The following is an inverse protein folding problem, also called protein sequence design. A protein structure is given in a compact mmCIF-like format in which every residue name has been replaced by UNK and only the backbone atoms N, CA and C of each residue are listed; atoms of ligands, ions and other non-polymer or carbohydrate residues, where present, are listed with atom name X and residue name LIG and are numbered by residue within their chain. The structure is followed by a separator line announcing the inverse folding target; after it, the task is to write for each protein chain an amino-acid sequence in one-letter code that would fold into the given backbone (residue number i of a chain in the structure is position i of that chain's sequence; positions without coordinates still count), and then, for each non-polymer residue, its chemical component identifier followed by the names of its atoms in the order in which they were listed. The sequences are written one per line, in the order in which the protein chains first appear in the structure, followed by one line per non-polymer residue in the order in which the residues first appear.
data_IF_208861200687
#
_entry.id   IF_208861200687
#
_cell.length_a   1.000
_cell.length_b   1.000
_cell.length_c   1.000
_cell.angle_alpha   90.00
_cell.angle_beta   90.00
_cell.angle_gamma   90.00
#
_symmetry.space_group_name_H-M   'P 1'
#
loop_
_entity.id
_entity.type
_entity.pdbx_description
1 polymer ?
#
# COMPACT_ATOMS: atom_id res chain seq x y z
N UNK A 1 -13.35 -60.03 -19.50
CA UNK A 1 -13.01 -59.44 -20.08
C UNK A 1 -13.49 -57.93 -19.03
N UNK A 2 -12.61 -57.80 -17.69
CA UNK A 2 -13.44 -56.58 -17.63
C UNK A 2 -12.60 -55.40 -17.93
N UNK A 3 -12.61 -54.43 -18.64
CA UNK A 3 -11.84 -53.31 -18.68
C UNK A 3 -11.70 -52.14 -17.61
N UNK A 4 -10.91 -51.85 -17.17
CA UNK A 4 -10.29 -50.51 -16.33
C UNK A 4 -10.79 -49.42 -16.93
N UNK A 5 -11.31 -48.62 -16.52
CA UNK A 5 -11.25 -47.69 -16.95
C UNK A 5 -10.42 -46.73 -15.74
N UNK A 6 -8.88 -46.08 -16.45
CA UNK A 6 -8.43 -44.98 -15.55
C UNK A 6 -9.28 -43.60 -15.78
N UNK A 7 -9.99 -42.85 -15.25
CA UNK A 7 -9.99 -41.71 -14.70
C UNK A 7 -9.27 -40.79 -14.34
N UNK A 8 -9.03 -40.13 -15.82
CA UNK A 8 -7.58 -38.75 -15.24
C UNK A 8 -8.55 -37.67 -14.18
N UNK A 9 -8.17 -37.36 -13.65
CA UNK A 9 -8.63 -36.06 -13.15
C UNK A 9 -7.86 -34.79 -13.46
N UNK A 10 -8.18 -33.96 -14.54
CA UNK A 10 -7.14 -33.08 -14.62
C UNK A 10 -6.93 -32.40 -13.34
N UNK A 11 -6.31 -31.47 -12.94
CA UNK A 11 -6.28 -30.53 -11.54
C UNK A 11 -6.07 -28.88 -12.36
N UNK A 12 -7.36 -28.75 -12.34
CA UNK A 12 -7.32 -27.02 -13.20
C UNK A 12 -6.49 -26.16 -11.91
N UNK A 13 -5.37 -25.30 -12.36
CA UNK A 13 -4.65 -24.78 -11.49
C UNK A 13 -5.63 -23.46 -10.90
N UNK A 14 -5.82 -23.29 -9.41
CA UNK A 14 -6.43 -22.46 -8.98
C UNK A 14 -5.57 -21.42 -9.29
N UNK A 15 -6.05 -20.31 -10.53
CA UNK A 15 -5.19 -18.69 -10.03
C UNK A 15 -5.84 -18.29 -9.19
N UNK A 16 -4.77 -18.10 -7.63
CA UNK A 16 -4.78 -17.29 -6.73
C UNK A 16 -5.05 -15.81 -7.20
N UNK A 17 -6.30 -15.07 -7.47
CA UNK A 17 -6.49 -13.48 -7.53
C UNK A 17 -6.16 -13.42 -6.59
N UNK A 18 -5.17 -12.24 -6.08
CA UNK A 18 -4.91 -11.43 -5.16
C UNK A 18 -6.32 -10.74 -5.27
N UNK A 19 -7.08 -10.74 -3.51
CA UNK A 19 -8.24 -10.48 -2.91
C UNK A 19 -7.80 -8.83 -3.60
N UNK A 20 -8.93 -7.80 -4.03
CA UNK A 20 -8.65 -6.69 -3.91
C UNK A 20 -8.66 -6.01 -2.54
N UNK A 21 -8.60 -4.64 -2.39
CA UNK A 21 -8.52 -4.11 -0.97
C UNK A 21 -9.83 -4.36 -0.20
N UNK A 22 -10.22 -4.83 0.73
CA UNK A 22 -11.39 -5.70 1.42
C UNK A 22 -11.84 -4.08 1.74
N UNK A 23 -12.67 -4.08 2.66
CA UNK A 23 -13.28 -2.72 3.09
C UNK A 23 -12.18 -2.12 4.47
N UNK A 24 -12.02 -0.80 4.33
CA UNK A 24 -10.83 -0.43 4.97
C UNK A 24 -11.73 0.18 6.65
N UNK A 25 -12.63 -0.30 7.04
CA UNK A 25 -12.89 0.14 8.31
C UNK A 25 -12.05 -0.67 9.24
N UNK A 26 -12.40 0.25 10.34
CA UNK A 26 -11.08 -0.05 11.66
C UNK A 26 -11.58 -0.83 12.34
N UNK A 27 -10.79 -2.43 12.82
CA UNK A 27 -11.53 -3.53 13.86
C UNK A 27 -10.46 -3.14 14.78
N UNK A 28 -9.44 -3.32 14.89
CA UNK A 28 -7.95 -2.86 15.50
C UNK A 28 -7.30 -1.95 15.79
N UNK A 29 -7.23 -0.83 16.51
CA UNK A 29 -6.16 0.37 16.81
C UNK A 29 -4.96 -0.64 17.52
N UNK A 30 -3.56 -0.55 17.39
CA UNK A 30 -2.58 -0.56 17.95
C UNK A 30 -1.60 0.79 18.40
N UNK A 31 -2.09 1.85 19.07
CA UNK A 31 -1.23 2.95 19.73
C UNK A 31 -1.11 3.68 18.39
N UNK A 32 -2.46 3.91 17.48
CA UNK A 32 -2.89 4.80 16.11
C UNK A 32 -2.48 3.81 15.32
N UNK A 33 -2.10 2.82 15.29
CA UNK A 33 -1.73 1.79 13.58
C UNK A 33 -3.36 0.89 13.83
N UNK A 34 -3.89 1.55 12.81
CA UNK A 34 -5.27 0.84 12.54
C UNK A 34 -5.11 -0.58 11.43
N UNK A 35 -5.74 -1.17 11.79
CA UNK A 35 -5.97 -2.71 11.05
C UNK A 35 -7.35 -2.95 10.76
N UNK A 36 -7.68 -2.98 9.25
CA UNK A 36 -8.99 -3.93 9.07
C UNK A 36 -9.37 -5.39 9.50
N UNK A 37 -10.35 -5.98 8.92
CA UNK A 37 -11.11 -7.29 9.38
C UNK A 37 -9.81 -8.54 9.03
N UNK A 38 -8.55 -7.88 7.82
CA UNK A 38 -7.94 -9.16 7.02
C UNK A 38 -6.83 -9.32 8.07
N UNK A 39 -6.48 -8.05 8.79
CA UNK A 39 -5.37 -7.59 9.42
C UNK A 39 -4.76 -6.53 8.99
N UNK A 40 -4.82 -6.10 7.72
CA UNK A 40 -4.48 -5.40 6.61
C UNK A 40 -3.90 -3.76 7.45
N UNK A 41 -2.85 -2.94 7.32
CA UNK A 41 -3.26 -1.56 7.43
C UNK A 41 -3.89 -0.62 7.35
N UNK A 42 -4.74 -0.10 7.73
CA UNK A 42 -5.83 0.73 7.10
C UNK A 42 -5.77 2.06 8.10
N UNK A 43 -6.88 3.53 7.88
CA UNK A 43 -6.58 4.80 7.49
C UNK A 43 -7.57 4.86 8.62
N UNK A 44 -7.58 6.07 8.98
CA UNK A 44 -8.72 6.83 10.31
C UNK A 44 -8.84 7.89 9.77
N UNK A 45 -10.07 8.77 9.50
CA UNK A 45 -10.17 9.98 9.18
C UNK A 45 -11.77 10.27 9.80
N UNK A 46 -11.80 11.08 10.86
CA UNK A 46 -12.52 11.53 11.58
C UNK A 46 -13.53 12.70 10.73
N UNK A 47 -15.01 12.59 11.23
CA UNK A 47 -15.32 13.59 11.05
C UNK A 47 -15.42 15.04 10.65
N UNK A 48 -14.33 15.88 11.50
CA UNK A 48 -14.14 17.06 11.44
C UNK A 48 -13.16 17.09 9.78
N UNK A 49 -12.70 15.45 9.54
CA UNK A 49 -11.49 15.28 8.35
C UNK A 49 -9.90 15.39 8.94
N UNK A 50 -9.85 15.20 10.11
CA UNK A 50 -8.29 14.81 11.01
C UNK A 50 -8.47 13.37 10.27
N UNK A 51 -7.52 13.32 9.93
CA UNK A 51 -6.24 11.90 9.59
C UNK A 51 -5.48 11.45 10.74
N UNK A 52 -5.34 10.43 11.16
CA UNK A 52 -4.64 9.05 11.84
C UNK A 52 -3.22 10.00 12.02
N UNK A 53 -2.10 9.74 12.77
CA UNK A 53 -0.87 9.96 12.31
C UNK A 53 0.06 9.28 11.19
N UNK A 54 -0.24 7.92 11.02
CA UNK A 54 0.00 7.06 10.03
C UNK A 54 -0.20 7.36 8.62
N UNK A 55 -1.40 7.90 8.43
CA UNK A 55 -1.74 8.51 7.34
C UNK A 55 -1.35 9.92 7.03
N UNK A 56 -0.88 10.85 7.93
CA UNK A 56 0.17 11.82 7.46
C UNK A 56 1.28 11.37 7.61
N UNK A 57 2.09 10.31 8.57
CA UNK A 57 3.52 10.05 8.26
C UNK A 57 3.23 9.63 6.77
N UNK A 58 2.34 8.92 6.53
CA UNK A 58 2.49 8.31 4.53
C UNK A 58 2.57 9.60 3.70
N UNK A 59 1.15 10.52 3.84
CA UNK A 59 1.84 11.45 3.20
C UNK A 59 2.96 12.06 2.79
N UNK A 60 3.43 12.16 3.96
CA UNK A 60 5.22 12.80 4.16
C UNK A 60 5.36 12.20 3.33
N UNK A 61 5.84 10.87 3.41
CA UNK A 61 7.13 9.70 3.28
C UNK A 61 6.67 9.63 1.45
N UNK A 62 5.15 9.61 0.95
CA UNK A 62 4.98 9.55 -0.46
C UNK A 62 5.54 10.23 -0.93
N UNK A 63 5.61 11.63 -0.67
CA UNK A 63 5.86 13.07 -1.53
C UNK A 63 7.43 12.61 -1.14
N UNK A 64 7.91 12.45 -0.45
CA UNK A 64 9.56 12.71 -0.35
C UNK A 64 10.20 11.20 -1.41
N UNK A 65 9.57 10.24 -1.79
CA UNK A 65 10.42 9.36 -2.03
C UNK A 65 9.78 8.44 -3.35
N UNK A 66 7.98 8.83 -3.21
CA UNK A 66 7.26 7.96 -4.53
C UNK A 66 6.66 9.39 -5.63
N UNK A 67 6.38 10.34 -5.29
CA UNK A 67 5.83 11.34 -5.79
C UNK A 67 6.73 11.82 -7.16
N UNK A 68 7.84 11.51 -7.37
CA UNK A 68 8.24 11.85 -8.17
C UNK A 68 8.49 11.27 -9.41
N UNK A 69 7.54 9.81 -9.69
CA UNK A 69 7.16 9.18 -10.59
C UNK A 69 5.69 9.01 -10.92
N UNK A 70 5.19 8.78 -9.47
CA UNK A 70 4.34 8.38 -9.18
C UNK A 70 3.07 9.96 -9.50
N UNK A 71 3.51 11.02 -9.37
CA UNK A 71 2.75 12.83 -9.69
C UNK A 71 2.62 13.06 -8.15
N UNK A 72 1.87 14.03 -7.59
CA UNK A 72 1.78 14.52 -6.27
C UNK A 72 0.09 13.97 -6.14
N UNK A 73 -0.22 13.39 -4.41
CA UNK A 73 -1.09 12.83 -4.34
C UNK A 73 -1.47 11.74 -4.59
N UNK A 74 -0.34 10.72 -6.10
CA UNK A 74 -0.43 9.69 -6.27
C UNK A 74 -1.25 9.36 -7.29
N UNK A 75 -1.40 10.29 -7.82
CA UNK A 75 -1.94 10.52 -9.61
C UNK A 75 -1.57 10.32 -10.84
N UNK A 76 -0.17 10.13 -10.90
CA UNK A 76 0.28 9.40 -11.92
C UNK A 76 1.20 10.20 -12.62
N UNK A 77 1.76 9.69 -13.40
CA UNK A 77 2.53 10.58 -14.50
C UNK A 77 2.70 10.04 -15.64
N UNK A 78 3.73 10.42 -16.77
CA UNK A 78 4.23 9.64 -18.18
C UNK A 78 5.46 8.84 -17.54
N UNK A 79 5.45 8.74 -16.64
CA UNK A 79 6.83 7.93 -16.05
C UNK A 79 6.20 6.56 -15.39
N UNK A 80 4.98 6.64 -13.90
CA UNK A 80 4.70 5.72 -13.49
C UNK A 80 3.15 6.01 -13.28
N UNK A 81 2.31 4.58 -13.12
CA UNK A 81 0.40 4.85 -13.06
C UNK A 81 0.29 5.96 -11.54
N UNK A 82 -1.07 5.96 -11.82
CA UNK A 82 -1.92 6.70 -10.97
C UNK A 82 -2.27 5.70 -9.73
N UNK A 83 -1.46 5.86 -8.48
CA UNK A 83 -1.73 5.02 -7.67
C UNK A 83 -2.73 4.65 -6.60
N UNK A 84 -3.03 5.74 -6.59
CA UNK A 84 -5.17 6.08 -6.29
C UNK A 84 -6.02 5.51 -6.74
N UNK A 85 -5.67 5.00 -8.06
CA UNK A 85 -6.20 4.07 -8.97
C UNK A 85 -5.93 2.37 -8.87
N UNK A 86 -3.94 2.44 -8.74
CA UNK A 86 -4.25 1.37 -8.66
C UNK A 86 -4.51 0.74 -7.29
N UNK A 87 -3.86 1.21 -6.42
CA UNK A 87 -4.77 0.19 -4.60
C UNK A 87 -6.31 0.34 -4.90
N UNK A 88 -7.13 0.62 -5.56
CA UNK A 88 -8.01 0.16 -6.44
C UNK A 88 -8.76 -1.37 -5.99
N UNK A 89 -7.67 -1.97 -6.56
CA UNK A 89 -7.77 -3.32 -7.60
C UNK A 89 -6.07 -4.39 -6.89
N UNK A 90 -5.40 -3.42 -6.49
CA UNK A 90 -4.24 -4.21 -5.35
C UNK A 90 -4.60 -4.05 -3.80
N UNK A 91 -4.00 -5.57 -3.04
CA UNK A 91 -4.11 -5.12 -1.62
C UNK A 91 -2.57 -4.90 -1.01
N UNK A 92 -2.46 -4.93 0.12
CA UNK A 92 -1.38 -4.70 0.91
C UNK A 92 -0.08 -5.80 0.30
N UNK A 93 -0.70 -6.97 0.80
CA UNK A 93 0.61 -7.87 0.16
C UNK A 93 0.91 -7.83 -1.10
N UNK A 94 0.26 -7.53 -2.39
CA UNK A 94 0.82 -7.00 -3.86
C UNK A 94 1.73 -5.95 -3.55
N UNK A 95 1.12 -5.05 -2.91
CA UNK A 95 1.67 -3.32 -2.38
C UNK A 95 2.91 -3.92 -1.99
N UNK A 96 2.85 -4.57 -1.10
CA UNK A 96 4.15 -4.93 -0.12
C UNK A 96 5.48 -5.53 -1.16
N UNK A 97 5.30 -6.69 -1.95
CA UNK A 97 5.65 -7.31 -2.72
C UNK A 97 6.22 -6.46 -4.13
N UNK A 98 5.16 -5.10 -4.76
CA UNK A 98 6.29 -4.66 -5.74
C UNK A 98 6.96 -3.58 -5.45
N UNK A 99 6.70 -3.05 -4.01
CA UNK A 99 7.61 -1.91 -3.36
C UNK A 99 9.11 -2.30 -3.17
N UNK A 100 8.98 -3.91 -2.58
CA UNK A 100 10.33 -4.21 -2.28
C UNK A 100 11.45 -5.28 -3.19
N UNK A 101 10.66 -5.54 -4.14
CA UNK A 101 10.89 -5.84 -4.89
C UNK A 101 11.08 -5.32 -6.44
N UNK A 102 10.66 -4.15 -6.64
CA UNK A 102 10.01 -3.26 -7.88
C UNK A 102 9.65 -4.35 -8.97
N UNK A 103 9.47 -3.80 -10.03
CA UNK A 103 8.26 -3.81 -11.28
C UNK A 103 8.89 -3.42 -12.14
N UNK A 104 8.87 -4.26 -13.49
CA UNK A 104 9.52 -4.21 -14.43
C UNK A 104 8.49 -4.50 -15.52
N UNK A 105 7.82 -3.65 -16.37
CA UNK A 105 7.20 -3.61 -17.25
C UNK A 105 7.90 -3.37 -18.86
N UNK A 106 7.62 -4.39 -19.57
CA UNK A 106 8.66 -4.26 -20.69
C UNK A 106 7.78 -4.57 -21.88
N UNK A 107 7.13 -3.70 -22.67
CA UNK A 107 5.68 -3.43 -23.96
C UNK A 107 6.89 -3.00 -24.76
N UNK A 108 6.07 -2.90 -26.20
CA UNK A 108 6.22 -2.52 -27.56
C UNK A 108 6.74 -1.04 -27.41
N UNK A 109 7.59 -0.95 -27.82
CA UNK A 109 8.06 1.10 -27.55
C UNK A 109 8.28 1.70 -26.20
N UNK A 110 8.30 0.80 -24.81
CA UNK A 110 8.45 1.38 -23.57
C UNK A 110 8.87 0.70 -22.66
N UNK A 111 9.95 0.77 -22.19
CA UNK A 111 10.68 -0.02 -21.07
C UNK A 111 9.82 1.10 -20.05
N UNK A 112 9.11 0.43 -18.83
CA UNK A 112 8.92 1.28 -17.32
C UNK A 112 9.38 0.64 -16.30
N UNK A 113 10.54 0.80 -15.74
CA UNK A 113 11.06 0.09 -14.70
C UNK A 113 10.79 1.22 -13.10
N UNK A 114 9.85 -0.18 -11.91
CA UNK A 114 10.13 0.89 -10.73
C UNK A 114 11.19 0.14 -9.88
N UNK A 115 11.82 0.97 -9.56
CA UNK A 115 13.33 0.00 -8.39
C UNK A 115 12.51 -0.81 -7.19
N UNK A 116 13.94 -1.74 -7.43
CA UNK A 116 13.39 -2.33 -5.86
C UNK A 116 13.90 -1.64 -4.46
N UNK A 117 13.26 -1.31 -3.65
CA UNK A 117 13.23 -0.39 -2.23
C UNK A 117 13.50 -1.13 -1.14
N UNK A 118 13.87 -2.75 -1.23
CA UNK A 118 14.44 -3.32 0.37
C UNK A 118 14.98 -3.24 0.95
N UNK A 119 15.81 -2.49 0.45
CA UNK A 119 17.07 -1.77 1.03
C UNK A 119 17.05 -0.27 1.57
N UNK A 120 16.13 0.23 1.14
CA UNK A 120 16.18 1.39 1.43
C UNK A 120 14.80 2.07 2.82
N UNK A 121 15.42 2.57 3.63
CA UNK A 121 14.71 2.63 4.89
C UNK A 121 14.32 3.61 5.28
N UNK A 122 14.30 4.55 4.18
CA UNK A 122 13.09 6.03 4.36
C UNK A 122 12.09 5.23 3.78
N UNK A 123 11.87 4.48 2.90
CA UNK A 123 10.81 3.68 2.44
C UNK A 123 10.12 2.69 3.51
N UNK A 124 11.09 1.29 3.83
CA UNK A 124 10.61 0.10 4.00
C UNK A 124 10.54 0.02 5.94
N UNK A 125 11.08 1.76 6.10
CA UNK A 125 10.37 2.01 7.76
C UNK A 125 9.03 2.70 7.91
N UNK A 126 8.43 2.78 6.82
CA UNK A 126 7.44 3.65 6.62
C UNK A 126 6.02 3.18 5.63
N UNK A 127 6.50 1.56 5.41
CA UNK A 127 5.85 1.17 4.15
C UNK A 127 4.42 1.04 4.67
N UNK A 128 3.86 1.01 5.73
CA UNK A 128 2.41 0.78 6.18
C UNK A 128 2.28 2.37 6.01
N UNK A 129 2.64 3.03 5.96
CA UNK A 129 2.40 4.62 6.84
C UNK A 129 1.63 4.89 4.66
N UNK A 130 3.06 4.87 4.01
CA UNK A 130 2.99 5.30 2.99
C UNK A 130 1.24 4.40 2.06
N UNK A 131 1.43 2.86 2.21
CA UNK A 131 0.21 2.09 2.30
C UNK A 131 -1.23 2.94 2.67
N UNK A 132 -1.48 3.24 4.12
CA UNK A 132 -2.05 3.82 5.00
C UNK A 132 -2.85 5.23 3.82
N UNK A 133 -1.73 6.15 3.95
CA UNK A 133 -1.83 6.87 2.76
C UNK A 133 -2.37 6.68 1.61
N UNK A 134 -1.83 5.83 0.69
CA UNK A 134 -2.47 5.48 -1.00
C UNK A 134 -3.74 4.94 -0.66
N UNK A 135 -4.26 4.09 0.16
CA UNK A 135 -5.11 3.51 0.30
C UNK A 135 -6.55 4.57 0.73
N UNK A 136 -6.15 5.53 2.09
CA UNK A 136 -7.15 6.73 2.01
C UNK A 136 -7.28 7.28 0.29
N UNK A 137 -6.34 7.20 -0.07
CA UNK A 137 -6.51 7.88 -1.36
C UNK A 137 -7.20 7.58 -2.29
N UNK A 138 -7.25 6.17 -2.01
CA UNK A 138 -7.74 5.37 -3.38
C UNK A 138 -9.18 4.95 -3.18
N UNK A 139 -9.16 5.61 -1.77
CA UNK A 139 -11.16 5.27 -1.28
C UNK A 139 -11.56 6.69 -1.34
N UNK A 140 -10.89 7.57 -1.72
CA UNK A 140 -12.03 9.31 -1.64
C UNK A 140 -11.78 9.61 -0.29
N UNK A 141 -11.37 9.03 0.49
CA UNK A 141 -11.48 9.06 2.24
C UNK A 141 -10.71 10.67 2.43
N UNK A 142 -9.63 11.06 1.70
CA UNK A 142 -9.12 11.98 1.52
C UNK A 142 -8.81 12.57 0.61
N UNK A 143 -8.92 14.73 0.60
CA UNK A 143 -8.58 15.43 -0.81
C UNK A 143 -7.32 14.85 -1.04
N UNK A 144 -7.23 15.87 -2.13
CA UNK A 144 -5.79 15.86 -2.44
C UNK A 144 -4.94 17.19 -1.86
N UNK A 145 -3.40 16.68 -1.87
CA UNK A 145 -3.10 17.93 -1.17
C UNK A 145 -2.35 17.24 0.17
N UNK A 146 -2.04 18.37 1.14
CA UNK A 146 -1.39 18.22 2.49
C UNK A 146 -2.76 17.68 3.56
N UNK A 147 -2.96 16.74 3.88
CA UNK A 147 -3.99 17.44 5.53
C UNK A 147 -4.15 18.11 6.08
N UNK A 148 -5.24 18.95 6.05
CA UNK A 148 -4.78 20.13 7.15
C UNK A 148 -4.98 19.80 8.38
N UNK A 149 -5.46 18.86 8.58
CA UNK A 149 -5.42 18.62 10.34
C UNK A 149 -4.78 17.25 10.37
N UNK A 150 -4.43 16.71 11.55
CA UNK A 150 -3.85 15.32 11.93
C UNK A 150 -4.03 15.21 13.36
N UNK A 151 -3.82 13.45 14.12
CA UNK A 151 -3.86 13.56 15.16
C UNK A 151 -2.43 13.70 15.71
N UNK A 152 -1.83 13.98 16.46
CA UNK A 152 -0.90 14.21 17.18
C UNK A 152 0.33 12.84 17.41
N UNK A 153 1.71 12.83 16.51
CA UNK A 153 2.40 11.88 16.70
C UNK A 153 2.64 10.87 18.03
N UNK A 154 2.09 9.82 18.06
CA UNK A 154 2.38 8.81 19.04
C UNK A 154 3.34 8.73 19.38
N UNK A 155 4.14 8.57 20.83
CA UNK A 155 5.51 8.12 21.07
C UNK A 155 5.96 6.81 20.89
N UNK A 156 5.19 5.64 20.78
CA UNK A 156 5.46 4.58 19.88
C UNK A 156 6.26 4.67 18.51
N UNK A 157 5.27 5.53 18.19
CA UNK A 157 5.99 5.48 16.41
C UNK A 157 7.54 6.11 16.88
N UNK A 158 8.20 7.21 17.59
CA UNK A 158 8.71 7.75 17.35
C UNK A 158 9.71 6.82 17.75
N UNK A 159 9.45 5.90 18.88
CA UNK A 159 10.15 4.28 19.02
C UNK A 159 11.09 3.37 18.20
N UNK A 160 9.46 3.38 17.57
CA UNK A 160 9.83 2.22 16.00
C UNK A 160 10.83 2.73 14.79
N UNK A 161 10.57 4.18 15.06
CA UNK A 161 11.25 5.18 13.88
C UNK A 161 12.37 5.16 13.99
N UNK A 162 13.03 5.41 15.46
CA UNK A 162 14.11 5.29 16.04
C UNK A 162 14.76 3.61 15.59
N UNK A 163 14.31 2.63 15.94
CA UNK A 163 14.84 1.75 16.33
C UNK A 163 14.76 0.95 14.50
N UNK A 164 13.59 1.02 14.03
CA UNK A 164 13.90 0.87 12.20
C UNK A 164 15.10 1.26 11.54
N UNK A 165 15.39 2.98 11.81
CA UNK A 165 16.20 3.62 11.15
C UNK A 165 17.81 3.61 11.61
N UNK A 166 17.95 3.10 12.63
CA UNK A 166 18.85 2.88 13.74
C UNK A 166 20.09 3.62 14.40
N UNK A 167 19.14 5.37 14.66
CA UNK A 167 19.27 6.10 15.38
C UNK A 167 19.54 5.45 16.63
#
# INVERSE_FOLDING_TARGET
MLGLGFAVALATPLIAYADPPGDPAVVTNDHGKYRDKDGDPTFKVSADGTVDWYTYSGFRRYHSECHVCHGPDGEGSSYAPALANSLKTIGYAEFFGIVTGGKQQVGAGEEKVMPAFADNKNVMCYLDDIYVYLRARSQDAIPRGRPAQHEDKPPEFGEAETKCMGE
#
